data_IF_161478211039
#
_entry.id   IF_161478211039
#
_cell.length_a   1.000
_cell.length_b   1.000
_cell.length_c   1.000
_cell.angle_alpha   90.00
_cell.angle_beta   90.00
_cell.angle_gamma   90.00
#
_symmetry.space_group_name_H-M   'P 1'
#
loop_
_entity.id
_entity.type
_entity.pdbx_description
1 polymer ?
#
# COMPACT_ATOMS: atom_id res chain seq x y z
N UNK A 1 17.10 1.33 -8.96
CA UNK A 1 15.67 1.31 -9.67
C UNK A 1 15.49 0.01 -10.40
N UNK A 2 14.02 -0.64 -9.56
CA UNK A 2 13.83 -1.88 -9.91
C UNK A 2 13.54 -1.69 -11.80
N UNK A 3 14.07 -2.73 -12.35
CA UNK A 3 13.08 -2.60 -13.85
C UNK A 3 11.78 -2.83 -13.93
N UNK A 4 11.15 -3.49 -12.97
CA UNK A 4 9.39 -3.76 -12.97
C UNK A 4 8.56 -2.13 -12.99
N UNK A 5 9.87 -1.06 -11.98
CA UNK A 5 9.01 0.25 -12.00
C UNK A 5 8.95 0.78 -13.09
N UNK A 6 10.14 0.67 -13.91
CA UNK A 6 10.40 1.17 -15.24
C UNK A 6 9.14 0.69 -16.21
N UNK A 7 9.05 -0.38 -16.42
CA UNK A 7 7.90 -0.97 -17.16
C UNK A 7 6.69 -1.11 -16.66
N UNK A 8 6.19 -0.90 -15.11
CA UNK A 8 5.12 -0.67 -15.01
C UNK A 8 4.72 0.82 -15.27
N UNK A 9 5.83 1.97 -15.34
CA UNK A 9 5.42 3.61 -15.65
C UNK A 9 5.24 3.59 -17.20
N UNK A 10 6.15 2.67 -18.06
CA UNK A 10 5.87 2.79 -19.17
C UNK A 10 4.55 2.32 -19.70
N UNK A 11 3.83 1.27 -18.83
CA UNK A 11 2.73 0.45 -19.04
C UNK A 11 1.80 1.94 -18.70
N UNK A 12 1.82 2.19 -17.63
CA UNK A 12 0.87 3.40 -17.57
C UNK A 12 1.11 4.49 -17.83
N UNK A 13 1.91 5.04 -18.51
CA UNK A 13 2.33 6.10 -19.48
C UNK A 13 1.50 6.12 -20.38
N UNK A 14 1.82 4.42 -21.39
CA UNK A 14 1.07 3.60 -22.53
C UNK A 14 -0.68 4.07 -22.42
N UNK A 15 -0.81 3.24 -21.33
CA UNK A 15 -2.36 3.67 -20.62
C UNK A 15 -3.03 5.02 -20.97
N UNK A 16 -2.23 5.96 -20.12
CA UNK A 16 -2.58 6.88 -20.28
C UNK A 16 -2.79 8.31 -21.30
N UNK A 17 -1.51 7.66 -22.33
CA UNK A 17 -1.60 8.00 -23.80
C UNK A 17 -3.03 7.93 -25.01
N UNK A 18 -3.69 6.58 -24.12
CA UNK A 18 -4.09 5.94 -25.36
C UNK A 18 -5.62 5.24 -25.47
N UNK A 19 -6.33 6.59 -24.40
CA UNK A 19 -7.94 6.43 -24.32
C UNK A 19 -8.88 6.36 -25.33
N UNK A 20 -7.75 5.95 -26.58
CA UNK A 20 -9.27 5.57 -27.43
C UNK A 20 -8.26 4.95 -28.54
N UNK A 21 -7.11 4.40 -28.55
CA UNK A 21 -6.31 3.35 -29.08
C UNK A 21 -6.08 2.15 -28.23
N UNK A 22 -5.89 0.90 -29.30
CA UNK A 22 -6.10 -0.63 -28.15
C UNK A 22 -4.01 -0.32 -27.69
N UNK A 23 -4.14 -1.52 -26.61
CA UNK A 23 -2.50 -1.09 -26.21
C UNK A 23 -1.09 -1.66 -27.25
N UNK A 24 -1.65 -2.60 -28.51
CA UNK A 24 -0.76 -3.06 -29.16
C UNK A 24 -0.95 -2.24 -30.23
N UNK A 25 -1.59 -1.32 -30.91
CA UNK A 25 -1.85 -0.35 -32.40
C UNK A 25 -1.16 0.70 -31.77
N UNK A 26 -1.28 0.89 -30.25
CA UNK A 26 -0.17 2.45 -29.66
C UNK A 26 1.29 1.88 -29.73
N UNK A 27 1.56 0.42 -29.09
CA UNK A 27 3.05 0.07 -29.24
C UNK A 27 3.68 0.02 -30.55
N UNK A 28 2.82 -0.28 -31.74
CA UNK A 28 2.88 -0.28 -33.12
C UNK A 28 3.59 1.27 -33.57
N UNK A 29 2.42 1.96 -33.36
CA UNK A 29 2.68 3.36 -33.55
C UNK A 29 3.90 3.78 -32.81
N UNK A 30 3.97 3.80 -31.74
CA UNK A 30 5.47 4.28 -30.99
C UNK A 30 7.13 3.53 -31.33
N UNK A 31 6.85 1.99 -31.69
CA UNK A 31 7.48 1.49 -32.74
C UNK A 31 7.94 2.11 -34.16
N UNK A 32 7.03 2.47 -34.94
CA UNK A 32 6.79 2.95 -36.12
C UNK A 32 7.60 4.35 -36.02
N UNK A 33 7.55 5.02 -35.16
CA UNK A 33 8.20 6.58 -34.70
C UNK A 33 9.50 6.16 -34.72
N UNK A 34 9.70 5.30 -33.47
CA UNK A 34 11.23 5.50 -33.30
C UNK A 34 11.63 4.92 -34.42
N UNK A 35 11.57 3.82 -35.33
CA UNK A 35 12.15 4.04 -36.89
C UNK A 35 11.50 4.62 -37.67
N UNK A 36 11.11 5.72 -37.60
CA UNK A 36 10.91 6.70 -38.54
C UNK A 36 10.08 6.36 -39.96
N UNK A 37 9.56 5.22 -39.79
CA UNK A 37 8.45 4.80 -40.54
C UNK A 37 6.81 5.03 -40.53
N UNK A 38 6.86 6.50 -40.00
CA UNK A 38 5.13 6.64 -39.74
C UNK A 38 5.18 7.14 -41.31
N UNK A 39 3.56 6.26 -42.06
CA UNK A 39 3.47 6.56 -43.15
C UNK A 39 4.22 5.36 -44.27
N UNK A 40 4.62 4.63 -44.41
CA UNK A 40 5.69 3.52 -45.02
C UNK A 40 4.67 2.36 -45.54
N UNK A 41 4.77 1.50 -46.03
CA UNK A 41 4.76 0.69 -46.77
C UNK A 41 4.10 -0.65 -45.59
N UNK A 42 3.25 -1.31 -46.30
CA UNK A 42 2.51 -1.95 -45.23
C UNK A 42 3.48 -3.38 -44.99
N UNK A 43 4.29 -3.76 -45.59
CA UNK A 43 5.25 -4.90 -44.63
C UNK A 43 6.24 -4.39 -43.89
N UNK A 44 6.79 -3.20 -43.87
CA UNK A 44 7.28 -1.99 -42.46
C UNK A 44 6.29 -2.12 -41.32
N UNK A 45 5.29 -1.78 -41.59
CA UNK A 45 4.28 -1.42 -40.40
C UNK A 45 3.87 -2.84 -39.66
N UNK A 46 3.86 -4.18 -40.69
CA UNK A 46 3.44 -4.97 -40.16
C UNK A 46 4.49 -6.09 -39.43
N UNK A 47 5.84 -5.56 -39.50
CA UNK A 47 7.09 -6.03 -38.48
C UNK A 47 6.69 -5.28 -37.69
N UNK A 48 6.73 -3.92 -37.48
CA UNK A 48 6.77 -3.33 -36.05
C UNK A 48 5.54 -3.73 -35.24
N UNK A 49 4.13 -4.00 -35.84
CA UNK A 49 3.12 -4.83 -35.52
C UNK A 49 3.41 -6.23 -34.70
N UNK A 50 4.17 -7.10 -35.41
CA UNK A 50 4.77 -7.73 -35.05
C UNK A 50 5.99 -7.97 -33.76
N UNK A 51 6.56 -6.89 -33.62
CA UNK A 51 7.33 -6.81 -32.48
C UNK A 51 6.93 -5.89 -31.05
N UNK A 52 6.09 -5.22 -31.52
CA UNK A 52 4.85 -4.61 -30.64
C UNK A 52 4.32 -6.29 -29.93
N UNK A 53 3.49 -6.34 -30.89
CA UNK A 53 3.05 -7.94 -30.13
C UNK A 53 3.78 -8.48 -29.12
N UNK A 54 5.11 -8.75 -29.73
CA UNK A 54 6.17 -9.87 -29.34
C UNK A 54 6.79 -9.41 -27.74
N UNK A 55 6.93 -7.82 -27.85
CA UNK A 55 7.15 -7.28 -26.73
C UNK A 55 6.45 -7.04 -25.79
N UNK A 56 4.50 -6.81 -26.07
CA UNK A 56 3.44 -7.05 -25.01
C UNK A 56 3.92 -8.46 -24.95
N UNK A 57 3.59 -9.01 -25.21
CA UNK A 57 3.33 -10.80 -24.64
C UNK A 57 4.51 -11.09 -23.61
N UNK A 58 5.78 -10.83 -23.77
CA UNK A 58 7.02 -10.97 -22.93
C UNK A 58 6.51 -10.04 -21.94
N UNK A 59 6.50 -9.22 -21.91
CA UNK A 59 5.65 -7.91 -20.70
C UNK A 59 4.47 -8.46 -19.66
N UNK A 60 3.89 -9.02 -20.50
CA UNK A 60 2.63 -10.06 -20.07
C UNK A 60 2.90 -10.92 -19.22
N UNK A 61 3.52 -11.73 -19.77
CA UNK A 61 4.15 -13.02 -18.99
C UNK A 61 5.04 -12.91 -17.86
N UNK A 62 5.80 -11.58 -17.58
CA UNK A 62 6.96 -11.06 -16.38
C UNK A 62 5.83 -10.95 -15.58
N UNK A 63 4.98 -10.08 -15.83
CA UNK A 63 3.95 -9.36 -15.18
C UNK A 63 3.20 -10.21 -14.62
N UNK A 64 2.78 -11.45 -15.07
CA UNK A 64 1.95 -12.67 -14.40
C UNK A 64 2.81 -13.03 -13.32
N UNK A 65 4.25 -13.64 -13.81
CA UNK A 65 5.22 -13.80 -12.76
C UNK A 65 5.41 -13.13 -11.69
N UNK A 66 5.37 -12.10 -11.54
CA UNK A 66 5.54 -11.04 -10.56
C UNK A 66 4.37 -10.67 -9.85
N UNK A 67 4.97 -11.31 -8.15
CA UNK A 67 4.77 -10.82 -7.12
C UNK A 67 4.07 -9.32 -6.77
N UNK A 68 3.36 -9.30 -6.10
CA UNK A 68 2.62 -8.02 -6.27
C UNK A 68 2.46 -7.70 -4.33
N UNK A 69 3.73 -6.51 -3.87
CA UNK A 69 4.06 -6.75 -2.17
C UNK A 69 2.81 -5.48 -1.94
N UNK A 70 2.01 -4.56 -2.85
CA UNK A 70 1.26 -4.15 -2.01
C UNK A 70 0.07 -3.44 -2.99
N UNK A 71 -1.30 -3.41 -2.27
CA UNK A 71 -2.36 -2.92 -2.43
C UNK A 71 -2.31 -2.78 -4.26
N UNK A 72 -1.59 -1.28 -4.02
CA UNK A 72 -1.25 -0.54 -5.12
C UNK A 72 -0.58 -1.18 -6.24
N UNK A 73 0.53 -1.96 -5.89
CA UNK A 73 0.93 -2.98 -7.09
C UNK A 73 -0.24 -3.72 -7.41
N UNK A 74 -1.00 -4.63 -6.80
CA UNK A 74 -1.77 -5.63 -7.04
C UNK A 74 -2.79 -4.84 -7.73
N UNK A 75 -2.94 -3.68 -7.95
CA UNK A 75 -4.56 -3.02 -8.47
C UNK A 75 -4.07 -2.70 -9.69
N UNK A 76 -2.71 -2.13 -9.84
CA UNK A 76 -1.74 -1.98 -11.52
C UNK A 76 -1.75 -3.38 -12.10
N UNK A 77 -1.14 -3.92 -11.51
CA UNK A 77 -1.53 -5.64 -11.97
C UNK A 77 -2.41 -5.91 -12.66
N UNK A 78 -3.23 -5.54 -11.90
CA UNK A 78 -4.86 -6.16 -12.14
C UNK A 78 -5.35 -5.17 -13.37
N UNK A 79 -4.71 -3.70 -13.30
CA UNK A 79 -5.22 -2.94 -14.59
C UNK A 79 -4.72 -3.32 -15.61
N UNK A 80 -3.25 -3.98 -15.52
CA UNK A 80 -2.42 -4.34 -17.09
C UNK A 80 -3.06 -5.45 -17.52
N UNK A 81 -3.34 -6.42 -16.83
CA UNK A 81 -4.09 -7.56 -17.01
C UNK A 81 -5.39 -7.83 -17.41
N UNK A 82 -6.26 -7.08 -16.80
CA UNK A 82 -7.89 -7.49 -17.14
C UNK A 82 -8.18 -6.55 -18.37
N UNK A 83 -8.52 -7.37 -19.47
CA UNK A 83 -8.66 -6.86 -20.81
C UNK A 83 -9.64 -8.02 -21.47
N UNK A 84 -10.10 -8.79 -22.29
CA UNK A 84 -10.59 -9.20 -23.64
C UNK A 84 -10.01 -10.20 -23.79
N UNK A 85 -8.76 -9.72 -23.54
CA UNK A 85 -7.53 -11.29 -23.69
C UNK A 85 -7.44 -11.67 -22.42
N UNK A 86 -7.79 -11.58 -21.42
CA UNK A 86 -6.87 -12.43 -19.88
C UNK A 86 -6.92 -13.48 -20.14
N UNK A 87 -6.00 -14.07 -19.96
CA UNK A 87 -5.26 -15.77 -19.98
C UNK A 87 -6.16 -16.05 -18.43
N UNK A 88 -6.07 -17.00 -18.39
CA UNK A 88 -6.01 -18.08 -17.13
C UNK A 88 -5.64 -17.59 -16.19
N UNK A 89 -4.25 -17.77 -16.47
CA UNK A 89 -2.67 -17.43 -15.80
C UNK A 89 -2.87 -16.42 -15.34
N UNK A 90 -3.00 -15.59 -15.85
CA UNK A 90 -3.23 -14.01 -15.29
C UNK A 90 -4.46 -13.87 -14.37
N UNK A 91 -5.90 -14.36 -14.73
CA UNK A 91 -6.91 -13.96 -13.50
C UNK A 91 -6.00 -15.29 -12.22
N UNK A 92 -5.56 -16.04 -12.46
CA UNK A 92 -4.71 -16.88 -11.08
C UNK A 92 -4.05 -15.87 -10.45
N UNK A 93 -3.15 -15.64 -11.52
CA UNK A 93 -2.27 -14.27 -10.52
C UNK A 93 -2.32 -12.99 -10.27
N UNK A 94 -3.56 -12.82 -10.65
CA UNK A 94 -4.16 -11.92 -9.83
C UNK A 94 -4.95 -12.14 -8.64
N UNK A 95 -5.78 -13.26 -8.70
CA UNK A 95 -6.57 -13.99 -7.06
C UNK A 95 -5.60 -14.66 -6.60
N UNK A 96 -3.95 -14.71 -6.94
CA UNK A 96 -3.35 -15.20 -5.64
C UNK A 96 -2.60 -13.89 -5.05
N UNK A 97 -2.58 -12.59 -5.65
CA UNK A 97 -2.37 -11.31 -5.03
C UNK A 97 -3.50 -10.88 -4.36
N UNK A 98 -4.48 -11.04 -4.90
CA UNK A 98 -5.66 -10.67 -4.24
C UNK A 98 -5.80 -11.15 -2.50
N UNK A 99 -6.30 -12.67 -2.97
CA UNK A 99 -6.23 -13.82 -1.43
C UNK A 99 -4.66 -13.32 -0.97
N UNK A 100 -3.20 -12.99 -1.15
CA UNK A 100 -2.55 -12.95 -0.58
C UNK A 100 -2.31 -11.75 0.45
N UNK A 101 -3.13 -10.88 -0.23
CA UNK A 101 -3.00 -9.01 0.31
C UNK A 101 -4.22 -9.05 1.23
N UNK A 102 -5.45 -9.99 1.44
CA UNK A 102 -6.58 -9.80 1.77
C UNK A 102 -6.71 -11.05 3.11
N UNK A 103 -5.54 -11.71 3.01
CA UNK A 103 -5.36 -12.54 4.08
C UNK A 103 -5.56 -11.54 5.45
N UNK A 104 -6.23 -11.35 5.48
CA UNK A 104 -6.30 -10.67 6.93
C UNK A 104 -5.61 -11.25 8.10
N UNK A 105 -5.22 -12.40 8.08
CA UNK A 105 -5.06 -13.58 9.19
C UNK A 105 -3.14 -12.79 9.63
N UNK A 106 -2.59 -11.79 9.08
CA UNK A 106 -1.31 -11.40 9.14
C UNK A 106 -1.09 -9.94 8.49
N UNK A 107 -1.92 -9.17 8.94
CA UNK A 107 -1.65 -7.49 8.98
C UNK A 107 0.10 -7.37 9.37
N UNK A 108 0.84 -6.84 9.59
CA UNK A 108 2.18 -7.04 10.19
C UNK A 108 1.89 -5.69 11.09
N UNK A 109 1.07 -4.66 10.48
CA UNK A 109 1.08 -3.47 11.26
C UNK A 109 0.34 -3.78 12.52
N UNK A 110 -0.79 -4.94 12.15
CA UNK A 110 -2.03 -5.44 13.53
C UNK A 110 -0.70 -6.21 14.66
N UNK A 111 0.29 -6.61 14.02
CA UNK A 111 1.26 -7.45 14.62
C UNK A 111 1.90 -6.69 15.82
N UNK A 112 2.65 -5.85 14.56
CA UNK A 112 3.46 -4.75 15.51
C UNK A 112 2.66 -3.96 16.52
N UNK A 113 1.29 -3.49 16.18
CA UNK A 113 0.74 -2.24 16.71
C UNK A 113 0.31 -3.10 17.95
N UNK A 114 0.02 -4.14 18.14
CA UNK A 114 -0.47 -5.14 19.48
C UNK A 114 0.98 -5.38 20.40
N UNK A 115 1.86 -5.61 19.96
CA UNK A 115 3.40 -5.76 20.34
C UNK A 115 3.44 -4.35 20.93
N UNK A 116 3.12 -3.14 20.31
CA UNK A 116 3.68 -1.95 20.82
C UNK A 116 2.96 -1.71 22.23
N UNK A 117 1.80 -2.03 21.92
CA UNK A 117 0.60 -1.46 23.46
C UNK A 117 1.30 -2.58 24.01
N UNK A 118 1.45 -4.06 24.27
CA UNK A 118 1.94 -4.57 25.25
C UNK A 118 3.20 -4.18 25.90
N UNK A 119 3.91 -3.53 25.42
CA UNK A 119 5.13 -2.97 25.86
C UNK A 119 4.57 -1.72 26.68
N UNK A 120 3.91 -0.96 26.08
CA UNK A 120 3.26 0.17 26.58
C UNK A 120 2.68 -0.07 27.84
N UNK A 121 2.24 -1.08 28.05
CA UNK A 121 1.50 -1.55 29.13
C UNK A 121 2.58 -2.27 30.66
N UNK A 122 3.48 -2.84 29.66
CA UNK A 122 4.47 -2.97 31.06
C UNK A 122 5.62 -1.81 31.64
N UNK A 123 5.81 -1.34 30.23
CA UNK A 123 6.41 0.41 31.14
C UNK A 123 5.29 0.97 31.78
N UNK A 124 3.81 1.52 31.68
CA UNK A 124 3.46 2.11 32.42
C UNK A 124 3.36 1.24 33.96
N UNK A 125 2.98 -0.63 33.92
CA UNK A 125 3.37 -1.09 35.11
C UNK A 125 4.75 -0.62 35.91
N UNK A 126 5.74 -0.80 34.74
CA UNK A 126 7.07 -0.57 35.52
C UNK A 126 7.33 1.11 36.40
N UNK A 127 6.34 1.63 35.29
CA UNK A 127 6.59 3.43 36.01
C UNK A 127 5.81 3.49 37.42
N UNK A 128 4.74 2.97 37.44
CA UNK A 128 3.97 3.12 38.97
C UNK A 128 4.57 1.80 39.90
N UNK A 129 5.65 1.40 39.84
CA UNK A 129 6.41 0.77 40.83
C UNK A 129 7.38 1.70 41.82
N UNK A 130 6.79 1.74 43.09
CA UNK A 130 7.61 2.89 44.14
C UNK A 130 9.08 2.48 44.30
N UNK A 131 9.55 1.21 43.69
CA UNK A 131 10.85 1.05 43.38
C UNK A 131 11.82 1.16 42.64
N UNK A 132 11.33 1.21 41.32
CA UNK A 132 11.67 1.81 39.72
C UNK A 132 11.13 3.27 39.59
N UNK A 133 11.38 4.21 40.35
CA UNK A 133 11.06 5.57 40.13
C UNK A 133 12.56 6.23 39.67
N UNK A 134 13.44 5.66 39.10
CA UNK A 134 14.47 6.07 38.16
C UNK A 134 14.44 5.28 37.03
N UNK A 135 13.86 6.41 36.13
CA UNK A 135 13.51 5.75 34.33
C UNK A 135 14.41 5.49 33.72
N UNK A 136 15.58 5.13 34.31
CA UNK A 136 16.97 5.09 33.84
C UNK A 136 17.85 3.15 34.14
N UNK A 137 16.53 2.56 34.79
CA UNK A 137 16.91 1.25 34.69
C UNK A 137 17.24 0.33 33.49
N UNK A 138 18.37 -0.24 33.43
CA UNK A 138 18.07 -1.15 32.53
C UNK A 138 16.92 -2.07 31.26
N UNK A 139 15.83 -1.99 32.00
CA UNK A 139 14.81 -2.76 31.99
C UNK A 139 13.80 -1.74 31.22
N UNK A 140 13.95 -0.33 31.84
CA UNK A 140 13.33 0.79 31.16
C UNK A 140 14.36 1.16 29.77
N UNK A 141 15.86 1.47 29.89
CA UNK A 141 16.01 1.58 28.92
C UNK A 141 16.07 0.55 27.54
N UNK A 142 15.58 -0.51 27.96
CA UNK A 142 15.53 -1.46 26.78
C UNK A 142 14.07 -1.86 26.31
N UNK A 143 13.13 -1.70 27.34
CA UNK A 143 11.57 -1.25 26.82
C UNK A 143 11.54 -0.11 25.38
N UNK A 144 12.43 0.87 26.19
CA UNK A 144 12.65 2.06 25.48
C UNK A 144 12.73 1.68 23.90
N UNK A 145 14.02 0.80 23.79
CA UNK A 145 14.54 0.85 22.44
C UNK A 145 13.49 -0.18 21.69
N UNK A 146 13.14 -1.24 22.33
CA UNK A 146 11.91 -1.61 21.55
C UNK A 146 10.76 -1.29 20.76
N UNK A 147 10.23 -0.34 22.12
CA UNK A 147 9.25 0.31 21.50
C UNK A 147 9.54 1.37 20.14
N UNK A 148 10.84 2.11 20.26
CA UNK A 148 11.95 3.26 19.29
C UNK A 148 11.75 1.97 18.29
N UNK A 149 12.30 0.83 18.00
CA UNK A 149 12.70 0.07 17.08
C UNK A 149 10.78 -0.48 16.02
N UNK A 150 9.88 -0.51 16.85
CA UNK A 150 8.47 -0.73 16.17
C UNK A 150 7.98 0.24 15.78
N UNK A 151 8.05 1.90 16.59
CA UNK A 151 7.34 2.88 16.09
C UNK A 151 8.25 3.06 14.56
N UNK A 152 9.44 2.84 14.68
CA UNK A 152 10.33 2.79 13.33
C UNK A 152 9.34 1.71 12.19
N UNK A 153 9.26 1.04 12.66
CA UNK A 153 9.02 -0.13 11.46
C UNK A 153 7.69 -0.24 11.46
N UNK A 154 6.72 0.47 11.83
CA UNK A 154 5.29 1.26 11.86
C UNK A 154 5.07 2.28 10.96
N UNK A 155 6.27 2.96 11.06
CA UNK A 155 6.46 4.54 9.99
C UNK A 155 6.86 3.85 8.52
N UNK A 156 7.52 2.97 8.46
CA UNK A 156 7.79 2.62 7.21
C UNK A 156 6.73 1.47 6.62
N UNK A 157 5.82 0.66 7.32
CA UNK A 157 5.08 -0.26 6.85
C UNK A 157 3.56 0.38 6.57
N UNK A 158 3.17 0.63 5.32
CA UNK A 158 1.79 0.89 5.15
C UNK A 158 0.97 -0.63 5.54
N UNK A 159 -0.67 0.44 5.75
CA UNK A 159 -1.46 -0.81 6.33
C UNK A 159 -1.90 -1.97 5.34
N UNK A 160 -2.46 -3.03 5.34
CA UNK A 160 -2.75 -3.32 3.97
C UNK A 160 -4.04 -4.67 4.13
N UNK A 161 -4.67 -3.95 5.63
CA UNK A 161 -6.16 -4.39 5.91
C UNK A 161 -6.85 -2.65 6.54
N UNK A 162 -7.89 -3.05 6.61
CA UNK A 162 -9.03 -2.48 7.50
C UNK A 162 -8.42 -2.38 9.06
N UNK A 163 -8.51 -3.48 9.63
CA UNK A 163 -7.71 -3.65 10.43
C UNK A 163 -5.88 -3.04 11.14
N UNK A 164 -5.68 -3.28 10.25
CA UNK A 164 -3.80 -2.67 10.17
C UNK A 164 -4.47 -0.92 9.72
N UNK A 165 -5.29 -0.42 9.32
CA UNK A 165 -5.31 1.24 8.79
C UNK A 165 -6.20 1.62 10.80
N UNK A 166 -7.15 0.82 11.53
CA UNK A 166 -7.50 0.66 12.09
C UNK A 166 -6.79 1.20 13.31
N UNK A 167 -5.42 -0.25 13.69
CA UNK A 167 -4.60 -0.47 14.78
C UNK A 167 -3.47 0.70 14.00
N UNK A 168 -3.24 1.25 13.29
CA UNK A 168 -2.04 2.25 13.36
C UNK A 168 -2.69 3.88 13.34
N UNK A 169 -4.09 3.96 12.94
CA UNK A 169 -5.01 5.04 13.55
C UNK A 169 -4.94 5.21 15.13
N UNK A 170 -5.10 3.84 15.85
CA UNK A 170 -4.99 4.18 17.44
C UNK A 170 -3.60 4.41 18.08
N UNK A 171 -2.73 4.18 17.14
CA UNK A 171 -1.36 4.63 17.82
C UNK A 171 -1.36 5.87 17.45
N UNK A 172 -1.54 6.36 16.09
CA UNK A 172 -1.00 7.87 15.95
C UNK A 172 -2.24 8.55 16.84
N UNK A 173 -3.36 8.06 17.21
CA UNK A 173 -4.77 9.26 18.18
C UNK A 173 -3.36 9.32 19.46
N UNK A 174 -3.49 8.18 19.92
CA UNK A 174 -2.81 7.66 21.55
C UNK A 174 -1.22 8.54 21.52
N UNK A 175 -0.82 9.29 20.59
CA UNK A 175 0.64 10.00 20.30
C UNK A 175 0.17 11.30 20.19
N UNK A 176 -0.75 11.81 19.12
CA UNK A 176 -0.95 13.19 18.94
C UNK A 176 -2.22 13.55 19.08
N UNK A 177 -2.99 13.07 19.31
CA UNK A 177 -4.18 13.09 19.36
C UNK A 177 -4.60 14.22 20.38
N UNK A 178 -5.93 14.70 21.05
CA UNK A 178 -5.68 15.63 21.75
C UNK A 178 -5.90 14.66 23.26
N UNK A 179 -4.89 15.36 24.53
CA UNK A 179 -4.64 15.24 25.50
C UNK A 179 -5.86 15.51 26.38
N UNK A 180 -6.92 15.66 25.70
CA UNK A 180 -8.16 15.77 26.65
C UNK A 180 -9.41 14.62 26.69
N UNK A 181 -10.07 14.86 27.98
CA UNK A 181 -10.97 13.86 28.18
C UNK A 181 -12.13 13.97 27.09
N UNK A 182 -12.30 12.81 25.75
CA UNK A 182 -13.19 12.72 25.45
C UNK A 182 -14.89 13.31 25.88
N UNK A 183 -15.44 14.25 25.47
CA UNK A 183 -17.00 14.27 25.57
C UNK A 183 -16.67 15.89 26.44
N UNK A 184 -15.95 16.38 27.12
CA UNK A 184 -15.63 18.13 27.97
C UNK A 184 -15.60 18.84 26.20
N UNK A 185 -16.30 19.99 26.70
CA UNK A 185 -16.33 21.28 25.76
C UNK A 185 -15.00 21.47 24.93
N UNK A 186 -13.72 21.48 25.65
CA UNK A 186 -12.45 21.45 25.47
C UNK A 186 -12.01 20.60 24.99
N UNK A 187 -12.50 19.26 24.75
CA UNK A 187 -12.23 18.38 23.24
C UNK A 187 -13.13 18.56 22.62
N UNK A 188 -14.50 18.96 22.58
CA UNK A 188 -14.71 18.58 21.39
C UNK A 188 -14.61 20.33 20.46
N UNK A 189 -14.05 21.43 21.04
CA UNK A 189 -13.29 22.71 20.60
C UNK A 189 -12.14 21.78 19.79
N UNK A 190 -10.96 21.25 20.45
CA UNK A 190 -10.05 20.73 20.09
C UNK A 190 -10.73 20.18 18.58
N UNK A 191 -11.27 18.95 19.26
CA UNK A 191 -11.95 18.14 17.73
C UNK A 191 -12.03 18.95 16.57
N UNK A 192 -12.69 20.65 17.03
CA UNK A 192 -13.37 20.84 16.06
C UNK A 192 -12.50 21.94 14.82
N UNK A 193 -11.99 22.49 15.74
CA UNK A 193 -10.82 23.58 15.61
C UNK A 193 -9.24 22.68 14.93
N UNK A 194 -9.41 21.52 15.22
CA UNK A 194 -8.04 20.70 14.55
C UNK A 194 -8.20 19.94 13.36
N UNK A 195 -8.28 20.44 12.06
CA UNK A 195 -8.60 19.14 11.04
C UNK A 195 -8.20 17.94 11.40
N UNK A 196 -7.00 18.11 11.73
CA UNK A 196 -5.99 16.98 11.49
C UNK A 196 -6.49 15.94 12.50
N UNK A 197 -7.07 16.13 13.83
CA UNK A 197 -7.73 15.97 14.90
C UNK A 197 -9.47 14.97 13.89
N UNK A 198 -10.10 15.79 13.61
CA UNK A 198 -11.23 15.20 13.09
C UNK A 198 -10.57 14.37 12.33
N UNK A 199 -10.16 14.84 11.00
CA UNK A 199 -9.50 12.98 9.97
C UNK A 199 -9.22 12.28 10.74
N UNK A 200 -8.22 12.44 11.94
CA UNK A 200 -7.80 10.82 12.44
C UNK A 200 -8.63 10.24 13.38
N UNK A 201 -9.66 11.02 13.54
CA UNK A 201 -10.67 10.52 14.91
C UNK A 201 -11.96 10.03 13.13
N UNK A 202 -12.22 10.20 12.57
CA UNK A 202 -13.04 9.86 11.37
C UNK A 202 -11.91 8.11 10.85
N UNK A 203 -11.01 8.40 10.35
CA UNK A 203 -10.15 7.63 9.89
C UNK A 203 -10.09 6.49 11.03
N UNK A 204 -10.32 6.50 12.36
CA UNK A 204 -10.06 5.61 13.65
C UNK A 204 -11.19 4.63 13.49
N UNK A 205 -12.30 5.67 13.08
CA UNK A 205 -13.58 5.05 13.27
C UNK A 205 -14.13 4.07 12.45
N UNK A 206 -14.03 4.82 11.33
CA UNK A 206 -14.37 4.21 9.95
C UNK A 206 -13.67 2.68 9.40
N UNK A 207 -12.76 3.08 10.06
CA UNK A 207 -11.83 1.60 9.69
C UNK A 207 -12.04 0.45 10.78
N UNK A 208 -12.96 1.09 11.53
CA UNK A 208 -12.77 -0.13 12.87
C UNK A 208 -14.41 -0.50 12.71
N UNK A 209 -15.14 0.12 12.11
CA UNK A 209 -16.60 -0.31 11.43
C UNK A 209 -16.69 -1.51 10.41
N UNK A 210 -15.43 -0.79 9.39
CA UNK A 210 -15.38 -1.74 8.33
C UNK A 210 -14.62 -2.93 9.05
N UNK A 211 -13.52 -2.84 9.77
CA UNK A 211 -12.65 -4.11 10.68
C UNK A 211 -14.02 -5.33 11.45
N UNK A 212 -15.26 -4.51 12.12
CA UNK A 212 -15.62 -5.33 12.62
C UNK A 212 -16.99 -5.80 11.67
N UNK A 213 -17.01 -5.83 10.34
CA UNK A 213 -17.91 -5.52 9.28
C UNK A 213 -19.14 -5.19 9.69
N UNK A 214 -19.44 -3.87 10.19
CA UNK A 214 -20.62 -3.48 10.24
C UNK A 214 -21.28 -2.08 9.57
#
# INVERSE_FOLDING_TARGET
MSRIADIIACLEDANRRLAGIGPLEALTAHLAKERGIEGHKSAELTEAREEAKSRRDRALADLIGAEAKTQGEALRKAAALVGPEMSDEAAASVRADAKRLTDTSRDPVVMDATRLRDLQAVSLRLSDDPFNGNGDSPENLDLDQQQLRLYDRLKKQPPTSPEGVAALADIIWNDFGPGLIAGTPDWEDAITNNPEYALLRRLRHGARIVAEGR
#
